data_IF_627776383749
#
_entry.id   IF_627776383749
#
_cell.length_a   1.000
_cell.length_b   1.000
_cell.length_c   1.000
_cell.angle_alpha   90.00
_cell.angle_beta   90.00
_cell.angle_gamma   90.00
#
_symmetry.space_group_name_H-M   'P 1'
#
loop_
_entity.id
_entity.type
_entity.pdbx_description
1 polymer ?
#
# COMPACT_ATOMS: atom_id res chain seq x y z
N UNK A 1 13.17 80.48 15.12
CA UNK A 1 11.86 80.72 15.24
C UNK A 1 11.34 79.42 15.41
N UNK A 2 10.52 78.73 16.85
CA UNK A 2 10.08 77.78 16.88
C UNK A 2 8.69 76.96 16.49
N UNK A 3 9.09 75.98 15.76
CA UNK A 3 7.64 75.06 15.32
C UNK A 3 7.83 73.51 16.41
N UNK A 4 6.91 73.65 16.86
CA UNK A 4 5.99 73.08 17.38
C UNK A 4 5.79 71.56 16.74
N UNK A 5 5.84 70.92 18.03
CA UNK A 5 5.75 69.38 18.12
C UNK A 5 3.93 69.11 17.72
N UNK A 6 3.30 67.74 16.93
CA UNK A 6 2.11 67.41 17.05
C UNK A 6 1.76 66.82 15.45
N UNK A 7 2.17 65.68 15.75
CA UNK A 7 1.23 64.70 15.17
C UNK A 7 1.60 63.53 14.78
N UNK A 8 1.00 62.42 15.69
CA UNK A 8 0.93 60.96 15.95
C UNK A 8 -0.28 60.53 14.99
N UNK A 9 0.12 59.54 14.60
CA UNK A 9 -1.22 58.53 14.05
C UNK A 9 -1.22 58.43 12.30
N UNK A 10 -0.30 57.99 11.73
CA UNK A 10 -0.83 56.83 10.51
C UNK A 10 0.58 55.81 10.10
N UNK A 11 0.43 55.23 10.79
CA UNK A 11 0.74 53.97 9.72
C UNK A 11 0.82 52.73 10.56
N UNK A 12 -0.45 51.64 10.72
CA UNK A 12 -0.54 50.90 10.94
C UNK A 12 -1.61 50.49 9.87
N UNK A 13 -1.39 50.36 8.39
CA UNK A 13 -2.62 49.49 7.70
C UNK A 13 -1.11 49.30 6.31
N UNK A 14 -0.89 48.14 6.53
CA UNK A 14 -0.09 47.74 5.31
C UNK A 14 1.13 46.73 5.09
N UNK A 15 0.89 45.84 5.60
CA UNK A 15 1.58 44.39 6.02
C UNK A 15 0.66 43.20 6.45
N UNK A 16 -0.45 43.07 5.75
CA UNK A 16 -1.21 41.62 6.21
C UNK A 16 -1.80 41.12 4.40
N UNK A 17 -1.00 41.24 3.80
CA UNK A 17 -1.15 40.56 2.20
C UNK A 17 -0.09 39.75 1.36
N UNK A 18 0.74 39.16 2.59
CA UNK A 18 1.79 38.56 1.84
C UNK A 18 2.03 36.90 2.36
N UNK A 19 1.05 36.26 2.90
CA UNK A 19 0.87 35.09 3.19
C UNK A 19 -0.13 34.12 2.48
N UNK A 20 -1.00 34.34 1.58
CA UNK A 20 -1.78 33.67 0.60
C UNK A 20 -1.39 33.34 -0.43
N UNK A 21 0.13 32.55 -0.08
CA UNK A 21 0.70 32.29 -1.61
C UNK A 21 -0.28 30.39 -1.20
N UNK A 22 -1.42 30.70 -2.10
CA UNK A 22 -2.08 29.56 -2.11
C UNK A 22 -0.96 28.60 -2.82
N UNK A 23 -0.67 27.07 -2.26
CA UNK A 23 0.15 26.34 -2.87
C UNK A 23 -0.81 25.86 -4.47
N UNK A 24 -0.22 25.84 -5.44
CA UNK A 24 -0.79 25.54 -6.81
C UNK A 24 -0.70 23.91 -7.05
N UNK A 25 -1.49 23.08 -6.19
CA UNK A 25 -1.25 22.05 -6.52
C UNK A 25 -2.17 21.44 -7.27
N UNK A 26 -1.57 21.71 -8.44
CA UNK A 26 -2.99 21.28 -9.55
C UNK A 26 -3.51 19.66 -8.99
N UNK A 27 -4.45 19.36 -9.85
CA UNK A 27 -4.99 18.67 -9.47
C UNK A 27 -4.90 17.06 -10.06
N UNK A 28 -3.53 16.69 -11.04
CA UNK A 28 -3.35 15.92 -11.68
C UNK A 28 -1.15 16.01 -11.52
N UNK A 29 -1.13 15.03 -10.91
CA UNK A 29 -0.02 14.73 -10.95
C UNK A 29 0.60 14.09 -12.56
N UNK A 30 1.40 14.29 -13.24
CA UNK A 30 2.10 13.82 -14.70
C UNK A 30 3.64 13.26 -14.42
N UNK A 31 3.57 11.81 -14.21
CA UNK A 31 4.98 11.40 -13.80
C UNK A 31 5.21 10.85 -15.14
N UNK A 32 6.37 10.62 -15.75
CA UNK A 32 7.19 10.23 -16.62
C UNK A 32 8.11 9.21 -16.55
N UNK A 33 7.01 8.14 -17.10
CA UNK A 33 7.91 6.34 -16.75
C UNK A 33 8.56 6.30 -17.76
N UNK A 34 9.80 5.22 -17.77
CA UNK A 34 10.77 5.04 -18.32
C UNK A 34 10.02 4.07 -19.67
N UNK A 35 8.92 3.84 -19.22
CA UNK A 35 8.56 2.50 -20.41
C UNK A 35 7.15 1.99 -20.11
N UNK A 36 6.70 0.67 -20.71
CA UNK A 36 5.54 0.18 -20.51
C UNK A 36 5.71 -1.00 -19.62
N UNK A 37 5.15 -0.86 -18.55
CA UNK A 37 4.89 -2.16 -17.69
C UNK A 37 4.69 -3.59 -18.10
N UNK A 38 4.84 -4.44 -17.61
CA UNK A 38 4.36 -5.98 -18.00
C UNK A 38 3.15 -6.15 -17.22
N UNK A 39 2.47 -5.76 -16.57
CA UNK A 39 1.02 -5.53 -15.79
C UNK A 39 1.58 -5.26 -14.43
N UNK A 40 0.36 -4.60 -13.50
CA UNK A 40 0.13 -3.87 -12.47
C UNK A 40 0.18 -5.41 -11.27
N UNK A 41 -0.13 -6.21 -11.38
CA UNK A 41 -0.55 -7.13 -10.61
C UNK A 41 0.95 -7.78 -9.66
N UNK A 42 1.08 -6.55 -8.59
CA UNK A 42 2.52 -6.90 -7.81
C UNK A 42 2.64 -8.27 -7.10
N UNK A 43 1.99 -9.32 -7.27
CA UNK A 43 2.11 -10.58 -6.57
C UNK A 43 2.84 -11.65 -7.41
N UNK A 44 2.57 -11.15 -9.11
CA UNK A 44 3.55 -11.80 -9.67
C UNK A 44 4.55 -11.34 -10.55
N UNK A 45 4.76 -10.35 -10.57
CA UNK A 45 5.51 -9.06 -11.26
C UNK A 45 6.29 -8.10 -10.37
N UNK A 46 7.57 -8.29 -10.74
CA UNK A 46 9.30 -7.75 -10.09
C UNK A 46 9.68 -6.58 -10.66
N UNK A 47 8.89 -5.98 -11.69
CA UNK A 47 9.18 -4.62 -11.90
C UNK A 47 9.13 -3.60 -11.70
N UNK A 48 10.13 -3.14 -11.05
CA UNK A 48 10.03 -1.69 -10.31
C UNK A 48 9.04 -0.64 -10.88
N UNK A 49 9.38 -0.92 -12.21
CA UNK A 49 8.23 0.29 -12.97
C UNK A 49 7.03 0.05 -12.56
N UNK A 50 6.29 -1.26 -12.84
CA UNK A 50 5.44 -1.88 -12.31
C UNK A 50 4.89 -1.38 -10.79
N UNK A 51 5.67 -1.47 -10.01
CA UNK A 51 5.93 -1.18 -8.60
C UNK A 51 5.66 0.27 -8.64
N UNK A 52 6.16 1.70 -8.90
CA UNK A 52 6.18 2.65 -9.15
C UNK A 52 4.74 2.84 -9.12
N UNK A 53 3.97 2.43 -10.21
CA UNK A 53 2.25 3.28 -10.42
C UNK A 53 1.78 2.03 -9.31
N UNK A 54 1.40 0.84 -9.22
CA UNK A 54 0.98 -0.22 -8.94
C UNK A 54 0.42 -0.02 -7.00
N UNK A 55 1.63 0.06 -6.34
CA UNK A 55 1.57 0.46 -4.99
C UNK A 55 1.21 1.84 -4.84
N UNK A 56 0.39 2.60 -5.17
CA UNK A 56 -0.46 3.50 -5.52
C UNK A 56 -1.96 3.01 -5.30
N UNK A 57 -2.47 2.15 -5.54
CA UNK A 57 -3.57 0.91 -5.77
C UNK A 57 -3.71 -0.04 -4.57
N UNK A 58 -2.99 -0.93 -4.57
CA UNK A 58 -2.36 -1.85 -4.00
C UNK A 58 -1.82 -1.46 -2.70
N UNK A 59 -2.24 -2.36 -1.85
CA UNK A 59 -1.18 -2.02 -0.40
C UNK A 59 -1.33 -3.73 0.56
N UNK A 60 0.12 -4.01 1.03
CA UNK A 60 0.21 -4.87 1.43
C UNK A 60 -0.09 -4.87 3.40
N UNK A 61 -0.32 -5.76 3.84
CA UNK A 61 -0.34 -5.95 5.35
C UNK A 61 0.84 -5.08 6.13
N UNK A 62 1.98 -4.75 5.90
CA UNK A 62 3.35 -3.77 6.10
C UNK A 62 3.71 -3.27 4.54
N UNK A 63 4.38 -1.90 5.37
CA UNK A 63 5.24 -1.09 4.43
C UNK A 63 6.29 -0.84 5.12
N UNK A 64 7.14 -0.29 4.44
CA UNK A 64 9.04 0.65 5.15
C UNK A 64 8.83 2.04 5.28
N UNK A 65 8.27 2.83 6.68
CA UNK A 65 9.18 3.80 6.88
C UNK A 65 10.13 4.33 6.55
N UNK A 66 10.11 5.71 6.76
CA UNK A 66 11.41 5.98 5.80
C UNK A 66 12.97 5.90 6.47
N UNK A 67 13.22 5.20 7.95
CA UNK A 67 13.98 4.66 8.10
C UNK A 67 14.42 3.09 7.21
N UNK A 68 13.65 2.68 6.71
CA UNK A 68 13.43 1.40 5.74
C UNK A 68 13.28 0.22 6.88
N UNK A 69 12.35 0.83 7.84
CA UNK A 69 12.31 -0.35 9.15
C UNK A 69 10.85 -0.79 8.81
N UNK A 70 10.39 -2.23 8.42
CA UNK A 70 9.11 -2.52 8.66
C UNK A 70 8.08 -2.17 9.56
N UNK A 71 6.81 -1.43 8.88
CA UNK A 71 5.79 -1.10 9.88
C UNK A 71 4.77 -1.75 9.42
N UNK A 72 3.41 -1.73 10.41
CA UNK A 72 2.09 -2.31 10.08
C UNK A 72 1.68 -0.93 8.96
N UNK A 73 0.46 -1.42 7.82
CA UNK A 73 0.02 -0.64 6.77
C UNK A 73 -1.51 -0.66 7.25
N UNK A 74 -1.89 -2.12 6.36
CA UNK A 74 -3.14 -2.67 6.29
C UNK A 74 -3.73 -3.89 8.09
N UNK A 75 -2.24 -4.64 8.83
CA UNK A 75 -1.87 -4.89 9.84
C UNK A 75 -2.62 -3.49 10.78
N UNK A 76 -2.86 -3.85 11.93
CA UNK A 76 -3.12 -3.08 13.19
C UNK A 76 -2.55 -2.92 14.02
N UNK A 77 -1.63 -4.24 13.86
CA UNK A 77 0.10 -4.71 14.77
C UNK A 77 0.09 -6.32 14.72
N UNK A 78 1.14 -6.62 15.05
CA UNK A 78 1.56 -8.55 15.78
C UNK A 78 1.73 -8.88 16.92
N UNK A 79 1.59 -9.91 17.30
CA UNK A 79 2.29 -10.64 17.86
C UNK A 79 2.76 -11.93 17.50
N UNK A 80 4.63 -12.28 17.87
CA UNK A 80 5.28 -13.26 17.64
C UNK A 80 5.06 -14.47 19.59
N UNK A 81 4.60 -15.75 19.10
CA UNK A 81 5.08 -16.70 20.35
C UNK A 81 6.35 -17.13 20.70
N UNK A 82 6.83 -17.21 22.07
CA UNK A 82 7.74 -16.96 22.95
C UNK A 82 8.89 -18.11 21.82
N UNK A 83 8.13 -19.15 20.99
CA UNK A 83 8.78 -20.29 20.49
C UNK A 83 9.33 -19.58 19.16
N UNK A 84 8.80 -18.48 18.48
CA UNK A 84 9.06 -18.10 17.09
C UNK A 84 8.52 -18.41 16.09
N UNK A 85 7.34 -19.44 16.36
CA UNK A 85 6.65 -20.28 15.52
C UNK A 85 5.15 -19.67 15.37
N UNK A 86 4.23 -18.95 15.88
CA UNK A 86 3.52 -18.48 15.65
C UNK A 86 3.09 -16.95 15.63
N UNK A 87 2.96 -16.43 14.69
CA UNK A 87 2.82 -15.02 13.92
C UNK A 87 1.62 -15.08 14.05
N UNK A 88 0.61 -14.31 14.75
CA UNK A 88 -0.80 -13.63 15.08
C UNK A 88 -0.61 -12.25 14.70
N UNK A 89 -1.61 -11.75 13.34
CA UNK A 89 -1.38 -10.36 12.50
C UNK A 89 -2.86 -9.70 13.32
N UNK A 90 -3.33 -8.86 13.77
CA UNK A 90 -4.20 -7.94 14.23
C UNK A 90 -4.82 -7.22 12.53
N UNK A 91 -5.49 -7.20 11.89
CA UNK A 91 -5.74 -6.66 10.39
C UNK A 91 -6.70 -5.20 11.30
N UNK A 92 -6.84 -4.20 10.55
CA UNK A 92 -7.68 -3.21 10.13
C UNK A 92 -8.86 -3.33 10.09
N UNK A 93 -9.90 -3.07 10.77
CA UNK A 93 -11.62 -3.18 10.49
C UNK A 93 -12.15 -2.04 9.85
N UNK A 94 -11.51 -0.84 9.36
CA UNK A 94 -11.96 0.45 8.59
C UNK A 94 -11.76 0.10 7.24
N UNK A 95 -11.50 -0.99 6.87
CA UNK A 95 -10.48 -0.60 5.61
C UNK A 95 -11.37 -1.42 4.16
N UNK A 96 -11.92 -0.53 3.10
CA UNK A 96 -12.64 -0.56 1.85
C UNK A 96 -11.92 -0.90 0.75
N UNK A 97 -12.13 -1.68 -0.16
CA UNK A 97 -11.40 -1.77 -1.79
C UNK A 97 -12.06 -0.73 -1.89
N UNK A 98 -11.47 -0.36 -3.51
CA UNK A 98 -11.98 0.00 -4.41
C UNK A 98 -13.54 0.25 -4.77
N UNK A 99 -13.67 -0.78 -4.48
CA UNK A 99 -15.57 -1.47 -5.03
C UNK A 99 -16.36 -0.77 -3.92
N UNK A 100 -15.55 -0.58 -2.74
CA UNK A 100 -16.63 -0.47 -1.72
C UNK A 100 -16.85 -1.70 -0.44
N UNK A 101 -16.36 -2.81 -1.13
CA UNK A 101 -16.63 -3.98 -0.11
C UNK A 101 -15.19 -3.67 1.04
N UNK A 102 -16.08 -4.07 2.31
CA UNK A 102 -15.26 -3.83 3.69
C UNK A 102 -13.77 -5.15 2.95
N UNK A 103 -12.44 -4.84 3.42
CA UNK A 103 -11.52 -5.36 3.81
C UNK A 103 -11.94 -6.61 4.83
N UNK A 104 -11.76 -7.63 4.54
CA UNK A 104 -11.97 -9.04 5.93
C UNK A 104 -10.54 -9.81 5.94
N UNK A 105 -10.45 -11.29 6.96
CA UNK A 105 -9.51 -11.99 6.99
C UNK A 105 -9.76 -12.91 5.73
N UNK A 106 -10.51 -13.26 5.11
CA UNK A 106 -10.78 -14.11 3.97
C UNK A 106 -9.76 -13.60 2.83
N UNK A 107 -10.20 -12.09 2.51
CA UNK A 107 -9.80 -11.34 1.58
C UNK A 107 -8.06 -11.83 1.89
N UNK A 108 -7.58 -11.41 2.84
CA UNK A 108 -6.65 -11.47 3.32
C UNK A 108 -5.47 -12.70 2.81
N UNK A 109 -6.57 -13.40 3.55
CA UNK A 109 -5.57 -15.08 3.66
C UNK A 109 -6.03 -15.56 1.97
N UNK A 110 -6.80 -15.34 1.19
CA UNK A 110 -6.93 -15.88 -0.33
C UNK A 110 -5.54 -15.02 -1.06
N UNK A 111 -5.17 -13.76 -0.85
CA UNK A 111 -4.37 -12.99 -0.98
C UNK A 111 -3.09 -13.98 -0.98
N UNK A 112 -2.82 -14.10 0.52
CA UNK A 112 -1.47 -14.12 0.81
C UNK A 112 -1.23 -16.28 0.33
N UNK A 113 -2.07 -16.44 0.34
CA UNK A 113 -1.71 -18.17 -0.21
C UNK A 113 -1.80 -17.63 -1.33
N UNK A 114 -2.28 -17.05 -2.39
CA UNK A 114 -1.71 -16.81 -3.93
C UNK A 114 -0.76 -16.30 -4.28
N UNK A 115 -0.20 -15.53 -3.67
CA UNK A 115 0.75 -15.11 -3.35
C UNK A 115 2.53 -15.82 -3.04
N UNK A 116 1.99 -16.65 -1.95
CA UNK A 116 2.50 -17.79 -1.62
C UNK A 116 2.99 -18.84 -2.44
N UNK A 117 2.30 -18.92 -3.22
CA UNK A 117 2.02 -20.12 -4.16
C UNK A 117 3.08 -19.61 -5.23
N UNK A 118 2.33 -18.59 -5.96
CA UNK A 118 3.17 -17.99 -7.44
C UNK A 118 4.35 -16.33 -7.19
N UNK A 119 3.93 -16.05 -6.10
CA UNK A 119 4.98 -14.59 -5.77
C UNK A 119 6.21 -15.28 -5.71
N UNK A 120 7.48 -14.70 -6.82
CA UNK A 120 8.77 -14.82 -6.20
C UNK A 120 9.36 -14.27 -4.89
N UNK A 121 8.76 -13.66 -4.23
CA UNK A 121 9.03 -13.56 -2.83
C UNK A 121 7.85 -14.08 -1.42
N UNK A 122 7.05 -14.48 -1.98
CA UNK A 122 6.01 -15.57 -1.23
C UNK A 122 6.45 -16.71 -0.97
N UNK A 123 6.87 -17.49 -1.96
CA UNK A 123 7.59 -18.78 -1.78
C UNK A 123 8.88 -18.55 -0.85
N UNK A 124 9.67 -17.54 -0.50
CA UNK A 124 10.64 -17.42 0.09
C UNK A 124 10.18 -17.24 1.89
N UNK A 125 9.06 -16.83 2.26
CA UNK A 125 8.12 -17.10 3.41
C UNK A 125 7.22 -18.53 3.63
N UNK A 126 6.33 -18.87 2.51
CA UNK A 126 5.95 -19.95 2.57
C UNK A 126 6.94 -21.43 2.21
N UNK A 127 7.62 -21.65 2.21
CA UNK A 127 8.49 -22.98 2.34
C UNK A 127 8.92 -23.32 3.56
N UNK A 128 9.02 -21.96 5.01
CA UNK A 128 9.12 -22.22 6.45
C UNK A 128 7.43 -22.01 6.91
N UNK A 129 6.64 -22.05 5.87
CA UNK A 129 4.66 -22.27 6.24
C UNK A 129 4.43 -22.79 6.85
N UNK A 130 4.35 -24.02 8.15
CA UNK A 130 3.56 -25.20 7.86
C UNK A 130 1.74 -24.83 8.01
N UNK A 131 1.50 -23.41 8.53
CA UNK A 131 0.03 -23.42 8.00
C UNK A 131 -0.87 -22.15 7.99
N UNK A 132 -1.66 -21.36 7.39
CA UNK A 132 -1.44 -19.89 7.34
C UNK A 132 -3.42 -20.08 7.37
N UNK A 133 -4.31 -19.09 8.72
CA UNK A 133 -5.26 -19.17 8.45
C UNK A 133 -6.06 -17.93 9.01
N UNK A 134 -7.13 -17.95 8.47
CA UNK A 134 -8.07 -16.84 9.52
C UNK A 134 -8.83 -17.47 10.70
N UNK A 135 -8.10 -16.48 11.39
CA UNK A 135 -8.47 -16.91 12.79
C UNK A 135 -9.12 -16.07 13.65
N UNK A 136 -9.77 -15.35 12.80
CA UNK A 136 -11.17 -14.33 13.31
C UNK A 136 -11.60 -13.34 11.85
N UNK A 137 -12.59 -12.59 12.54
CA UNK A 137 -12.80 -11.42 11.13
C UNK A 137 -11.91 -10.43 10.33
N UNK A 138 -11.31 -10.33 11.53
CA UNK A 138 -10.00 -9.55 11.27
C UNK A 138 -8.78 -9.87 11.79
N UNK A 139 -8.09 -11.37 11.77
CA UNK A 139 -7.16 -11.83 12.67
C UNK A 139 -6.65 -13.01 11.18
N UNK A 140 -4.85 -12.90 11.43
CA UNK A 140 -4.40 -13.71 10.34
C UNK A 140 -3.37 -14.49 11.33
N UNK A 141 -3.81 -16.26 11.42
CA UNK A 141 -2.59 -16.60 12.37
C UNK A 141 -1.80 -17.87 11.13
N UNK A 142 -0.44 -17.28 11.26
CA UNK A 142 0.81 -17.78 10.64
C UNK A 142 1.65 -18.82 11.96
N UNK A 143 1.25 -20.29 11.30
CA UNK A 143 2.30 -21.29 11.61
C UNK A 143 3.66 -21.37 10.95
N UNK A 144 4.27 -21.37 11.45
CA UNK A 144 5.85 -21.62 11.26
C UNK A 144 6.41 -22.87 11.28
N UNK A 145 7.08 -23.94 10.87
CA UNK A 145 7.60 -24.90 11.23
C UNK A 145 9.14 -24.98 11.85
N UNK A 146 9.54 -23.69 11.49
CA UNK A 146 10.66 -23.17 12.60
C UNK A 146 10.42 -21.81 12.21
N UNK A 147 11.36 -20.81 13.61
CA UNK A 147 11.86 -19.31 13.89
C UNK A 147 11.99 -19.13 12.38
N UNK A 148 11.76 -17.50 11.75
CA UNK A 148 12.62 -16.96 10.34
C UNK A 148 11.98 -16.01 10.74
N UNK A 149 13.24 -15.49 10.95
CA UNK A 149 13.17 -13.89 11.60
C UNK A 149 13.14 -12.48 10.36
N UNK A 150 13.11 -12.77 8.87
CA UNK A 150 13.23 -12.01 7.71
C UNK A 150 11.35 -12.09 7.62
N UNK A 151 10.28 -12.89 7.85
CA UNK A 151 9.38 -12.81 7.75
C UNK A 151 8.77 -11.53 7.21
N UNK A 152 8.84 -10.61 8.32
CA UNK A 152 8.15 -9.26 8.58
C UNK A 152 8.75 -8.51 7.15
N UNK A 153 9.41 -8.37 6.67
CA UNK A 153 10.52 -7.54 5.90
C UNK A 153 10.14 -8.32 4.39
N UNK A 154 9.99 -9.38 4.53
CA UNK A 154 9.37 -10.28 2.83
C UNK A 154 7.84 -9.65 2.75
N UNK A 155 7.30 -9.35 4.01
CA UNK A 155 5.93 -9.28 3.57
C UNK A 155 5.85 -7.33 3.42
N UNK A 156 6.43 -6.71 4.14
CA UNK A 156 6.72 -5.12 3.61
C UNK A 156 7.51 -5.01 2.10
N UNK A 157 7.85 -5.79 1.71
CA UNK A 157 8.28 -5.56 0.52
C UNK A 157 7.78 -5.59 -1.08
N UNK A 158 6.84 -4.56 -1.36
CA UNK A 158 5.76 -4.82 -1.83
C UNK A 158 6.18 -5.05 -3.93
N UNK A 159 6.98 -4.41 -3.90
CA UNK A 159 7.65 -5.28 -5.24
C UNK A 159 7.90 -6.53 -5.28
N UNK A 160 6.65 -7.63 -6.25
CA UNK A 160 6.24 -8.89 -5.77
C UNK A 160 5.97 -9.38 -4.90
N UNK A 161 5.36 -8.22 -3.86
CA UNK A 161 4.90 -8.38 -2.69
C UNK A 161 3.44 -8.84 -2.39
N UNK A 162 3.17 -9.17 -0.98
CA UNK A 162 1.52 -9.84 -0.76
C UNK A 162 0.70 -8.43 -0.57
N UNK A 163 0.47 -7.76 -1.78
CA UNK A 163 -0.64 -7.07 -2.18
C UNK A 163 -1.87 -8.00 -1.95
N UNK A 164 -3.09 -7.11 -1.44
CA UNK A 164 -4.33 -7.44 -0.96
C UNK A 164 -5.43 -7.34 -1.97
N UNK A 165 -6.35 -8.36 -2.37
CA UNK A 165 -7.06 -8.06 -3.16
C UNK A 165 -8.54 -8.76 -2.55
N UNK A 166 -9.94 -8.55 -3.18
CA UNK A 166 -10.71 -9.13 -3.15
C UNK A 166 -10.80 -10.79 -2.97
N UNK A 167 -10.95 -11.57 -1.94
CA UNK A 167 -11.08 -13.10 -2.43
C UNK A 167 -11.53 -13.68 -3.60
N UNK A 168 -12.86 -12.65 -4.19
CA UNK A 168 -13.56 -12.90 -5.34
C UNK A 168 -12.49 -12.65 -6.54
N UNK A 169 -11.01 -11.97 -6.95
CA UNK A 169 -10.45 -11.67 -7.43
C UNK A 169 -9.41 -12.70 -7.56
N UNK A 170 -8.76 -13.30 -6.38
CA UNK A 170 -7.66 -13.96 -5.92
C UNK A 170 -8.15 -15.79 -6.00
N UNK A 171 -9.31 -16.11 -5.90
CA UNK A 171 -9.88 -16.62 -5.47
C UNK A 171 -9.77 -17.90 -6.90
N UNK A 172 -9.03 -19.10 -7.51
CA UNK A 172 -8.27 -19.90 -8.66
C UNK A 172 -7.61 -18.92 -9.97
N UNK A 173 -7.17 -17.55 -9.11
CA UNK A 173 -6.45 -17.12 -9.65
C UNK A 173 -5.30 -18.12 -10.16
N UNK A 174 -4.19 -17.85 -11.02
CA UNK A 174 -2.90 -18.40 -10.96
C UNK A 174 -1.52 -17.19 -10.93
N UNK A 175 -0.66 -18.30 -11.68
CA UNK A 175 0.54 -17.19 -11.90
C UNK A 175 -0.04 -16.21 -12.72
N UNK A 176 -0.45 -16.00 -13.69
CA UNK A 176 -0.88 -15.43 -14.72
C UNK A 176 -1.46 -13.89 -14.19
N UNK A 177 -0.81 -12.92 -14.28
CA UNK A 177 -1.30 -11.59 -13.88
C UNK A 177 -3.01 -11.20 -13.81
N UNK A 178 -3.34 -10.84 -12.70
CA UNK A 178 -4.44 -10.68 -12.73
C UNK A 178 -4.93 -8.89 -14.00
N UNK A 179 -6.10 -9.40 -14.59
CA UNK A 179 -6.37 -8.06 -15.62
C UNK A 179 -6.91 -6.86 -15.06
N UNK A 180 -7.00 -6.17 -16.07
CA UNK A 180 -7.04 -4.74 -15.58
C UNK A 180 -8.09 -3.96 -15.00
N UNK A 181 -9.43 -4.77 -15.35
CA UNK A 181 -10.91 -4.86 -15.13
C UNK A 181 -10.89 -5.16 -13.91
N UNK A 182 -9.90 -6.18 -13.26
CA UNK A 182 -9.92 -6.95 -11.65
C UNK A 182 -9.49 -6.10 -10.91
N UNK A 183 -8.37 -4.70 -11.10
CA UNK A 183 -7.84 -4.12 -10.39
C UNK A 183 -8.28 -2.97 -9.32
N UNK A 184 -8.81 -3.62 -8.30
CA UNK A 184 -9.39 -3.51 -6.91
C UNK A 184 -8.25 -3.73 -5.69
N UNK A 185 -8.10 -2.66 -5.19
CA UNK A 185 -7.14 -2.67 -3.98
C UNK A 185 -7.71 -1.83 -2.70
N UNK A 186 -6.87 -1.25 -2.31
CA UNK A 186 -7.35 -0.32 -0.42
C UNK A 186 -6.44 0.78 -0.96
N UNK A 187 -5.73 0.74 -1.47
CA UNK A 187 -4.62 2.48 -1.61
C UNK A 187 -5.67 3.47 -2.39
N UNK A 188 -4.95 4.65 -1.98
CA UNK A 188 -5.89 6.04 -1.89
C UNK A 188 -6.19 6.38 -3.40
N UNK A 189 -5.68 6.08 -4.31
CA UNK A 189 -6.00 5.91 -5.75
C UNK A 189 -6.11 4.29 -6.64
N UNK A 190 -7.40 4.42 -7.73
CA UNK A 190 -8.06 3.67 -8.46
C UNK A 190 -7.02 3.50 -9.81
N UNK A 191 -7.65 1.97 -10.46
CA UNK A 191 -7.29 1.90 -11.82
C UNK A 191 -8.61 2.68 -12.49
N UNK A 192 -8.07 3.51 -13.43
CA UNK A 192 -9.58 3.96 -14.42
C UNK A 192 -8.64 3.86 -15.97
N UNK A 193 -7.79 4.16 -16.17
CA UNK A 193 -7.74 3.50 -17.81
C UNK A 193 -6.10 3.66 -18.13
N UNK A 194 -5.62 2.54 -18.68
CA UNK A 194 -4.62 2.06 -19.55
C UNK A 194 -4.37 2.02 -20.90
N UNK A 195 -3.88 3.02 -21.32
CA UNK A 195 -3.33 2.92 -22.83
C UNK A 195 -2.08 2.62 -23.08
N UNK A 196 -1.81 1.40 -23.74
CA UNK A 196 -0.25 0.76 -24.25
C UNK A 196 0.57 1.62 -24.76
N UNK A 197 1.71 1.82 -24.08
CA UNK A 197 2.73 2.64 -24.74
C UNK A 197 2.46 4.03 -24.89
N UNK A 198 1.48 4.89 -23.87
CA UNK A 198 1.03 6.31 -23.89
C UNK A 198 0.84 6.40 -22.65
N UNK A 199 0.03 6.04 -21.69
CA UNK A 199 -0.20 6.39 -20.37
C UNK A 199 -1.06 5.11 -19.79
N UNK A 200 -0.99 5.39 -17.90
CA UNK A 200 -1.63 4.73 -16.93
C UNK A 200 -2.19 5.76 -16.78
N UNK A 201 -3.45 5.87 -15.91
CA UNK A 201 -3.99 6.78 -14.87
C UNK A 201 -4.90 6.12 -14.02
N UNK A 202 -4.56 6.54 -12.93
CA UNK A 202 -5.13 6.44 -11.73
C UNK A 202 -6.39 7.87 -10.94
N UNK A 203 -7.52 7.27 -10.34
CA UNK A 203 -8.27 8.61 -9.53
C UNK A 203 -8.23 7.88 -8.37
#
# INVERSE_FOLDING_TARGET
MKLKTWMKSALTAGALLALAGGAYAGDMLRYATVGEPPSLDQQVVTSDLSTTIAHHMFEGLYTFNASNAPVPLLASGETVSADGKTIIIALRDDVKFHNGQAMTSADVLASLKRWGEFGSRGSLIFDHVENIQASGDYEITIKLKEPFGPWKNLMAFINGGPAIYPASVVEGATKEPISSDQYIGTGPYKFNAWEANRFIELV
#
